data_IF_227945553066
#
_entry.id   IF_227945553066
#
_cell.length_a   1.000
_cell.length_b   1.000
_cell.length_c   1.000
_cell.angle_alpha   90.00
_cell.angle_beta   90.00
_cell.angle_gamma   90.00
#
_symmetry.space_group_name_H-M   'P 1'
#
loop_
_entity.id
_entity.type
_entity.pdbx_description
1 polymer ?
#
# COMPACT_ATOMS: atom_id res chain seq x y z
N UNK A 1 18.41 -4.02 -2.48
CA UNK A 1 18.24 -3.14 -1.41
C UNK A 1 17.82 -4.31 -0.44
N UNK A 2 18.16 -3.85 0.87
CA UNK A 2 17.55 -5.24 2.47
C UNK A 2 16.84 -3.81 3.35
N UNK A 3 15.56 -3.78 2.45
CA UNK A 3 14.76 -3.25 3.98
C UNK A 3 13.82 -4.56 4.31
N UNK A 4 14.20 -4.90 5.23
CA UNK A 4 13.49 -5.74 5.61
C UNK A 4 12.62 -5.24 7.21
N UNK A 5 11.54 -5.30 7.54
CA UNK A 5 10.74 -5.10 8.69
C UNK A 5 10.24 -6.41 9.37
N UNK A 6 10.98 -6.47 10.36
CA UNK A 6 11.64 -7.40 11.05
C UNK A 6 10.77 -8.79 10.74
N UNK A 7 10.60 -10.04 11.27
CA UNK A 7 10.20 -11.22 11.09
C UNK A 7 8.72 -11.34 11.57
N UNK A 8 7.79 -10.46 11.26
CA UNK A 8 6.35 -10.69 11.78
C UNK A 8 5.67 -9.71 10.87
N UNK A 9 3.97 -9.70 11.02
CA UNK A 9 3.27 -8.92 10.32
C UNK A 9 2.77 -8.02 11.43
N UNK A 10 2.45 -6.58 10.46
CA UNK A 10 1.69 -5.63 11.40
C UNK A 10 0.64 -5.44 11.04
N UNK A 11 -0.21 -4.25 11.96
CA UNK A 11 -1.49 -4.07 11.00
C UNK A 11 -1.94 -2.87 11.77
N UNK A 12 -2.13 -2.05 10.84
CA UNK A 12 -2.52 -0.28 11.41
C UNK A 12 -3.95 0.04 10.04
N UNK A 13 -3.91 1.53 11.04
CA UNK A 13 -4.73 2.25 9.77
C UNK A 13 -4.15 2.86 8.29
N UNK A 14 -5.06 2.73 7.58
CA UNK A 14 -5.05 3.93 6.32
C UNK A 14 -5.10 5.51 7.05
N UNK A 15 -3.85 6.11 8.20
CA UNK A 15 -4.35 7.15 7.91
C UNK A 15 -4.02 7.41 9.99
N UNK A 16 -4.54 8.36 9.92
CA UNK A 16 -5.05 8.92 11.66
C UNK A 16 -6.19 8.05 12.12
N UNK A 17 -5.92 7.67 13.05
CA UNK A 17 -7.07 7.28 13.79
C UNK A 17 -8.29 8.23 14.27
N UNK A 18 -9.38 7.26 14.47
CA UNK A 18 -10.86 8.39 14.37
C UNK A 18 -10.69 8.37 15.60
N UNK A 19 -10.20 7.28 16.82
CA UNK A 19 -9.70 7.83 18.37
C UNK A 19 -8.97 9.05 18.54
N UNK A 20 -7.94 9.11 17.53
CA UNK A 20 -7.32 10.70 17.85
C UNK A 20 -7.75 12.13 18.20
N UNK A 21 -6.72 12.43 19.12
CA UNK A 21 -7.67 13.61 19.43
C UNK A 21 -7.45 14.93 18.71
N UNK A 22 -6.38 14.72 17.90
CA UNK A 22 -5.65 15.91 16.77
C UNK A 22 -5.44 14.79 15.45
N UNK A 23 -5.91 15.45 14.49
CA UNK A 23 -5.30 14.91 13.20
C UNK A 23 -4.41 15.23 12.35
N UNK A 24 -3.18 14.79 13.20
CA UNK A 24 -2.12 15.15 12.90
C UNK A 24 -0.90 13.68 13.05
N UNK A 25 -0.03 13.64 12.47
CA UNK A 25 0.88 12.40 12.06
C UNK A 25 1.02 11.60 13.45
N UNK A 26 1.72 12.58 14.30
CA UNK A 26 2.65 12.58 15.30
C UNK A 26 1.13 11.76 16.49
N UNK A 27 -0.18 12.66 16.82
CA UNK A 27 -1.22 11.95 17.48
C UNK A 27 -1.41 10.87 17.32
N UNK A 28 -1.22 10.69 15.61
CA UNK A 28 -1.98 9.66 15.04
C UNK A 28 -1.17 8.01 15.73
N UNK A 29 0.18 8.05 15.68
CA UNK A 29 1.39 7.48 16.05
C UNK A 29 1.00 6.45 17.15
N UNK A 30 1.08 7.80 18.39
CA UNK A 30 0.74 7.76 19.60
C UNK A 30 -0.68 7.02 19.79
N UNK A 31 -1.81 7.32 19.56
CA UNK A 31 -2.84 7.14 19.42
C UNK A 31 -3.00 5.25 18.49
N UNK A 32 -1.71 4.99 17.46
CA UNK A 32 -1.81 3.55 16.96
C UNK A 32 -1.20 2.71 18.27
N UNK A 33 -0.30 3.21 19.07
CA UNK A 33 0.80 2.10 20.19
C UNK A 33 -0.64 2.33 21.07
N UNK A 34 -1.82 3.60 21.69
CA UNK A 34 -3.16 3.58 22.90
C UNK A 34 -4.06 1.93 22.89
N UNK A 35 -3.77 1.91 20.98
CA UNK A 35 -4.83 0.88 20.71
C UNK A 35 -4.15 -0.28 20.51
N UNK A 36 -2.98 -0.85 20.79
CA UNK A 36 -2.14 -1.73 20.81
C UNK A 36 -1.77 -1.90 18.93
N UNK A 37 -2.11 -0.88 18.19
CA UNK A 37 -1.50 -1.87 17.11
C UNK A 37 -0.20 -1.36 16.49
N UNK A 38 0.52 -1.73 15.56
CA UNK A 38 1.87 -1.64 15.49
C UNK A 38 2.45 -1.01 14.05
N UNK A 39 1.10 -0.84 13.22
CA UNK A 39 1.67 -0.31 11.82
C UNK A 39 0.59 1.26 11.65
N UNK A 40 0.98 2.24 11.19
CA UNK A 40 0.09 3.44 11.04
C UNK A 40 0.52 3.96 8.94
N UNK A 41 -0.34 3.68 8.42
CA UNK A 41 0.24 4.42 6.75
C UNK A 41 -0.44 5.87 6.72
N UNK A 42 0.82 6.40 6.48
CA UNK A 42 0.31 8.35 6.70
C UNK A 42 -0.12 8.80 5.13
N UNK A 43 -1.55 9.21 5.38
CA UNK A 43 -2.28 9.36 3.98
C UNK A 43 -2.09 10.90 3.47
N UNK A 44 -0.97 10.64 1.96
CA UNK A 44 -0.99 12.33 1.20
C UNK A 44 -1.82 12.09 0.70
N UNK A 45 -3.22 12.54 0.81
CA UNK A 45 -4.09 12.52 -0.31
C UNK A 45 -4.22 13.70 -1.14
N UNK A 46 -4.09 14.96 -0.73
CA UNK A 46 -4.13 16.19 -1.92
C UNK A 46 -2.44 16.41 -2.05
N UNK A 47 -1.54 15.99 -1.81
CA UNK A 47 -0.03 16.24 -1.84
C UNK A 47 0.60 16.23 -0.77
N UNK A 48 1.69 16.03 -0.71
CA UNK A 48 3.09 15.58 0.83
C UNK A 48 3.31 16.93 1.05
N UNK A 49 2.80 17.28 2.47
CA UNK A 49 2.78 18.81 3.21
C UNK A 49 3.29 18.29 4.04
N UNK A 50 4.11 16.85 4.93
CA UNK A 50 4.98 16.79 5.75
C UNK A 50 6.34 17.08 5.32
N UNK A 51 6.58 18.36 6.12
CA UNK A 51 8.25 18.86 6.36
C UNK A 51 9.43 17.79 6.53
N UNK A 52 10.71 18.28 6.29
CA UNK A 52 11.37 17.52 7.08
C UNK A 52 11.56 17.59 8.71
N UNK A 53 11.37 18.32 9.15
CA UNK A 53 11.36 18.63 10.62
C UNK A 53 9.86 17.44 11.54
N UNK A 54 8.85 17.28 10.90
CA UNK A 54 8.08 16.78 11.67
C UNK A 54 8.13 15.13 10.90
N UNK A 55 9.04 15.59 9.87
CA UNK A 55 9.08 13.51 8.94
C UNK A 55 10.28 12.88 10.50
N UNK A 56 11.30 13.52 10.67
CA UNK A 56 12.40 13.28 11.95
C UNK A 56 11.51 12.86 12.72
N UNK A 57 10.84 13.93 13.42
CA UNK A 57 9.88 13.69 14.87
C UNK A 57 9.25 12.58 14.41
N UNK A 58 8.49 12.10 13.67
CA UNK A 58 7.42 10.77 13.22
C UNK A 58 8.56 9.54 13.45
N UNK A 59 9.73 10.19 13.28
CA UNK A 59 11.06 9.02 13.01
C UNK A 59 11.38 8.67 14.56
N UNK A 60 11.54 9.23 15.13
CA UNK A 60 12.06 9.50 16.86
C UNK A 60 10.75 8.52 17.29
N UNK A 61 9.26 9.08 16.96
CA UNK A 61 8.20 8.61 18.07
C UNK A 61 8.03 7.45 17.72
N UNK A 62 7.80 6.92 16.59
CA UNK A 62 7.98 5.51 15.51
C UNK A 62 8.48 4.80 15.76
N UNK A 63 9.92 5.00 16.10
CA UNK A 63 10.85 4.06 16.59
C UNK A 63 10.70 3.94 18.03
N UNK A 64 10.31 4.52 19.31
CA UNK A 64 10.41 5.10 20.59
C UNK A 64 9.14 3.56 20.88
N UNK A 65 8.39 4.09 19.97
CA UNK A 65 6.77 3.18 20.34
C UNK A 65 6.71 1.73 19.58
N UNK A 66 7.61 1.72 18.41
CA UNK A 66 7.85 0.45 17.50
C UNK A 66 6.43 0.27 16.94
N UNK A 67 6.15 1.30 16.25
CA UNK A 67 4.99 1.69 15.08
C UNK A 67 5.83 1.42 13.63
N UNK A 68 5.40 0.52 13.28
CA UNK A 68 6.07 0.27 11.14
C UNK A 68 5.00 1.67 10.70
N UNK A 69 5.87 2.23 9.71
CA UNK A 69 5.11 3.39 8.88
C UNK A 69 5.46 3.28 7.31
N UNK A 70 3.96 3.32 6.96
CA UNK A 70 3.65 3.20 5.50
C UNK A 70 3.47 4.19 4.77
N UNK A 71 3.61 4.84 3.70
CA UNK A 71 2.87 6.04 3.35
C UNK A 71 2.25 5.62 2.12
N UNK A 72 0.81 6.37 1.81
CA UNK A 72 0.18 6.09 0.49
C UNK A 72 0.40 7.71 0.09
N UNK A 73 0.76 7.76 -1.38
CA UNK A 73 1.10 8.56 -2.44
C UNK A 73 -0.41 9.32 -2.53
N UNK A 74 -0.48 10.72 -3.07
CA UNK A 74 -1.62 11.24 -3.57
C UNK A 74 -2.31 10.50 -4.60
N UNK A 75 -3.75 10.39 -4.13
CA UNK A 75 -4.48 10.08 -5.40
C UNK A 75 -4.42 10.55 -7.11
N UNK A 76 -3.88 11.84 -7.00
CA UNK A 76 -4.06 12.29 -8.79
C UNK A 76 -2.84 11.86 -9.41
N UNK A 77 -2.29 11.08 -8.94
CA UNK A 77 -0.99 10.39 -9.54
C UNK A 77 -1.83 9.80 -10.74
N UNK A 78 -1.37 9.73 -12.44
CA UNK A 78 -1.61 9.41 -13.10
C UNK A 78 -0.44 9.10 -13.97
N UNK A 79 0.70 7.91 -14.61
CA UNK A 79 1.73 7.27 -15.10
C UNK A 79 1.75 7.42 -16.64
N UNK A 80 -0.07 7.30 -17.16
CA UNK A 80 0.13 7.00 -18.28
C UNK A 80 -0.84 8.71 -19.10
N UNK A 81 -0.32 9.59 -18.24
CA UNK A 81 -0.81 10.77 -19.02
C UNK A 81 -0.25 11.39 -19.92
N UNK A 82 -1.28 11.47 -21.11
CA UNK A 82 -0.57 12.07 -22.30
C UNK A 82 -0.16 13.83 -22.24
N UNK A 83 -0.59 14.20 -20.51
CA UNK A 83 -0.01 16.02 -20.22
C UNK A 83 1.10 15.87 -19.85
N UNK A 84 2.14 16.19 -19.94
CA UNK A 84 3.31 16.34 -19.77
C UNK A 84 3.20 16.91 -18.05
N UNK A 85 2.80 17.89 -18.41
CA UNK A 85 2.72 18.64 -16.78
C UNK A 85 2.25 17.94 -15.54
N UNK A 86 0.99 17.30 -16.22
CA UNK A 86 0.45 16.05 -14.93
C UNK A 86 1.59 14.69 -15.11
N UNK A 87 2.11 14.68 -15.93
CA UNK A 87 3.24 13.23 -15.56
C UNK A 87 3.93 13.81 -15.26
N UNK A 88 4.97 15.05 -15.25
CA UNK A 88 6.21 15.28 -13.89
C UNK A 88 5.38 15.30 -12.96
N UNK A 89 4.12 16.21 -12.30
CA UNK A 89 3.79 16.15 -11.33
C UNK A 89 3.16 14.92 -10.74
N UNK A 90 3.12 13.87 -11.53
CA UNK A 90 2.86 12.48 -10.85
C UNK A 90 4.47 11.78 -10.64
N UNK A 91 4.93 12.06 -11.36
CA UNK A 91 6.13 11.74 -10.74
C UNK A 91 7.20 12.70 -9.16
N UNK A 92 6.89 13.46 -9.79
CA UNK A 92 7.38 14.21 -8.71
C UNK A 92 6.38 14.10 -7.10
N UNK A 93 5.05 13.56 -7.28
CA UNK A 93 4.17 13.07 -6.08
C UNK A 93 4.97 12.08 -5.34
N UNK A 94 5.37 10.70 -6.05
CA UNK A 94 5.81 9.61 -5.69
C UNK A 94 7.49 9.99 -5.11
N UNK A 95 8.24 10.78 -5.81
CA UNK A 95 9.65 11.41 -4.86
C UNK A 95 8.97 12.33 -3.70
N UNK A 96 8.32 12.82 -3.96
CA UNK A 96 8.50 13.76 -2.23
C UNK A 96 7.28 12.38 -1.10
N UNK A 97 6.31 11.69 -1.65
CA UNK A 97 5.93 10.64 -0.41
C UNK A 97 7.27 9.70 -0.21
N UNK A 98 8.03 9.67 -1.38
CA UNK A 98 9.48 8.77 -1.02
C UNK A 98 10.49 9.61 0.30
N UNK A 99 10.36 10.61 -0.04
CA UNK A 99 11.59 11.57 0.28
C UNK A 99 10.99 11.72 1.90
N UNK A 100 9.76 12.29 1.78
CA UNK A 100 8.94 12.53 2.99
C UNK A 100 9.43 11.05 4.22
N UNK A 101 8.62 9.88 3.88
CA UNK A 101 8.45 8.91 4.17
C UNK A 101 9.75 8.41 4.65
N UNK A 102 10.84 8.44 4.27
CA UNK A 102 13.02 8.19 4.42
C UNK A 102 12.51 8.93 5.91
N UNK A 103 12.68 10.16 5.50
CA UNK A 103 12.88 10.91 6.80
C UNK A 103 11.64 10.58 7.94
N UNK A 104 10.78 9.97 7.92
CA UNK A 104 10.07 9.71 8.80
C UNK A 104 10.60 8.13 9.06
N UNK A 105 11.58 7.28 8.25
CA UNK A 105 11.78 6.02 9.23
C UNK A 105 10.67 5.16 8.42
N UNK A 106 9.84 5.12 7.89
CA UNK A 106 8.93 4.44 7.03
C UNK A 106 9.82 3.65 6.15
N UNK A 107 8.92 2.50 5.55
CA UNK A 107 9.39 1.89 4.38
C UNK A 107 8.84 1.97 2.74
N UNK A 108 7.57 2.17 3.29
CA UNK A 108 7.18 1.47 1.66
C UNK A 108 5.95 2.97 1.25
N UNK A 109 6.35 3.22 0.25
CA UNK A 109 5.17 3.83 -0.17
C UNK A 109 4.38 3.13 -1.36
N UNK A 110 3.09 3.54 -1.10
CA UNK A 110 2.23 2.73 -1.79
C UNK A 110 1.41 3.91 -3.29
N UNK A 111 1.03 4.06 -4.21
CA UNK A 111 0.71 4.71 -4.95
C UNK A 111 -0.31 3.54 -5.80
N UNK A 112 -1.67 4.72 -6.52
CA UNK A 112 -2.53 4.44 -7.73
C UNK A 112 -1.56 4.55 -9.03
N UNK A 113 -1.45 3.40 -10.01
CA UNK A 113 -0.28 3.98 -11.39
C UNK A 113 -1.12 4.57 -12.45
N UNK A 114 -2.29 4.39 -12.47
CA UNK A 114 -3.25 5.80 -13.39
C UNK A 114 -4.35 4.54 -14.10
N UNK A 115 -4.82 5.49 -15.08
CA UNK A 115 -5.69 4.75 -15.77
C UNK A 115 -5.07 4.42 -17.40
N UNK A 116 -6.10 3.55 -18.01
CA UNK A 116 -5.48 3.01 -19.79
C UNK A 116 -6.03 4.30 -20.30
N UNK A 117 -6.87 5.28 -19.93
CA UNK A 117 -7.46 6.39 -20.80
C UNK A 117 -7.72 6.03 -21.84
N UNK A 118 -7.29 6.65 -23.26
CA UNK A 118 -7.39 6.19 -24.70
C UNK A 118 -6.00 5.04 -25.41
N UNK A 119 -5.48 4.91 -24.34
CA UNK A 119 -4.10 3.84 -24.88
C UNK A 119 -4.59 2.78 -24.62
N UNK A 120 -4.17 1.54 -25.65
CA UNK A 120 -3.83 -0.12 -25.39
C UNK A 120 -3.38 -0.15 -23.98
N UNK A 121 -3.70 -1.48 -23.48
CA UNK A 121 -3.18 -1.81 -22.32
C UNK A 121 -1.59 -1.84 -22.12
N UNK A 122 -0.87 -2.29 -23.34
CA UNK A 122 0.47 -2.65 -23.96
C UNK A 122 1.09 -1.00 -24.17
N UNK A 123 0.97 -0.12 -24.35
CA UNK A 123 1.18 1.21 -24.54
C UNK A 123 0.86 1.98 -22.85
N UNK A 124 -0.71 1.37 -22.39
CA UNK A 124 -0.21 2.24 -21.29
C UNK A 124 0.70 1.76 -19.83
N UNK A 125 1.30 0.15 -19.86
CA UNK A 125 1.99 -0.86 -19.69
C UNK A 125 3.62 -0.03 -19.68
N UNK A 126 3.74 0.11 -21.19
CA UNK A 126 5.05 0.68 -21.36
C UNK A 126 5.37 1.95 -20.81
N UNK A 127 4.33 2.85 -20.91
CA UNK A 127 4.22 4.82 -20.01
C UNK A 127 4.41 4.34 -19.20
N UNK A 128 4.01 4.23 -18.35
CA UNK A 128 3.53 3.44 -17.01
C UNK A 128 5.08 3.11 -16.04
N UNK A 129 5.52 1.84 -17.12
CA UNK A 129 7.47 1.63 -16.70
C UNK A 129 8.26 2.61 -17.31
N UNK A 130 8.09 3.54 -18.10
CA UNK A 130 9.03 3.95 -18.21
C UNK A 130 9.11 5.57 -17.15
N UNK A 131 7.96 5.78 -17.07
CA UNK A 131 7.58 6.76 -15.68
C UNK A 131 8.41 6.18 -14.36
N UNK A 132 7.90 4.79 -13.88
CA UNK A 132 8.38 4.48 -12.90
C UNK A 132 9.67 4.41 -12.30
N UNK A 133 10.82 4.19 -14.37
CA UNK A 133 11.94 4.31 -13.99
C UNK A 133 12.72 5.54 -13.61
N UNK A 134 11.90 6.46 -14.55
CA UNK A 134 12.35 8.10 -13.81
C UNK A 134 12.11 8.31 -12.36
N UNK A 135 11.21 7.97 -11.44
CA UNK A 135 11.43 7.83 -10.18
C UNK A 135 12.62 7.02 -9.63
N UNK A 136 12.59 5.59 -10.26
CA UNK A 136 13.51 5.03 -9.20
C UNK A 136 15.08 5.85 -9.52
N UNK A 137 14.91 6.01 -10.50
CA UNK A 137 16.65 6.88 -10.92
C UNK A 137 16.54 8.05 -9.77
N UNK A 138 15.42 8.57 -9.73
CA UNK A 138 15.80 9.84 -8.17
C UNK A 138 15.67 9.67 -7.15
N UNK A 139 14.83 8.44 -7.09
CA UNK A 139 15.08 7.90 -5.71
C UNK A 139 16.64 7.30 -5.38
N UNK A 140 17.21 6.85 -6.36
CA UNK A 140 18.51 6.13 -5.84
C UNK A 140 19.57 7.22 -6.08
N UNK A 141 19.55 8.21 -6.81
CA UNK A 141 20.28 9.16 -6.90
C UNK A 141 20.11 9.80 -5.64
N UNK A 142 19.12 10.26 -4.92
CA UNK A 142 18.84 11.18 -3.83
C UNK A 142 18.75 10.25 -2.35
N UNK A 143 19.63 8.93 -2.28
CA UNK A 143 19.34 7.82 -1.64
C UNK A 143 18.68 7.72 -0.60
N UNK A 144 16.99 7.53 -1.11
CA UNK A 144 15.69 7.68 -0.67
C UNK A 144 15.65 5.80 -0.53
N UNK A 145 16.28 5.51 0.72
CA UNK A 145 15.91 3.64 1.14
C UNK A 145 14.66 3.78 1.27
N UNK A 146 13.27 2.93 0.61
CA UNK A 146 12.11 3.37 0.59
C UNK A 146 11.52 2.30 -0.38
N UNK A 147 11.00 1.26 -0.20
CA UNK A 147 10.05 0.86 -1.52
C UNK A 147 9.30 1.98 -2.30
N UNK A 148 8.99 1.51 -3.19
CA UNK A 148 7.92 2.11 -4.27
C UNK A 148 6.85 0.79 -4.87
N UNK A 149 5.49 1.25 -3.99
CA UNK A 149 4.53 -0.19 -4.84
C UNK A 149 3.32 0.25 -5.15
N UNK A 150 3.31 0.14 -6.40
CA UNK A 150 2.62 -0.02 -7.13
C UNK A 150 1.35 -0.74 -7.18
N UNK A 151 0.16 -0.11 -7.22
CA UNK A 151 -1.16 -1.26 -6.30
C UNK A 151 -1.85 -1.75 -7.01
N UNK A 152 -2.76 -2.92 -6.70
CA UNK A 152 -3.75 -3.40 -7.67
C UNK A 152 -4.94 -2.83 -7.54
N UNK A 153 -5.47 -2.29 -8.75
CA UNK A 153 -6.17 -1.68 -9.00
C UNK A 153 -8.57 -2.01 -9.18
N UNK A 154 -8.99 -1.73 -8.47
CA UNK A 154 -10.15 -2.25 -8.67
C UNK A 154 -11.22 -2.30 -9.48
N UNK A 155 -10.63 -0.99 -10.47
CA UNK A 155 -11.70 -0.71 -12.05
C UNK A 155 -10.83 -1.07 -13.16
N UNK A 156 -11.69 -1.46 -14.18
CA UNK A 156 -11.35 -2.19 -15.50
C UNK A 156 -10.66 -1.07 -16.35
N UNK A 157 -11.08 0.30 -15.83
CA UNK A 157 -10.36 1.14 -16.59
C UNK A 157 -9.47 1.46 -16.28
N UNK A 158 -8.70 1.09 -14.81
CA UNK A 158 -7.64 1.81 -14.36
C UNK A 158 -6.82 0.56 -14.69
N UNK A 159 -5.25 1.17 -14.86
CA UNK A 159 -4.34 -0.02 -14.84
C UNK A 159 -4.30 -0.53 -13.81
N UNK A 160 -3.51 -1.85 -13.19
CA UNK A 160 -3.38 -2.47 -11.86
C UNK A 160 -3.88 -3.62 -11.79
N UNK A 161 -4.20 -4.69 -12.74
CA UNK A 161 -4.64 -5.90 -12.80
C UNK A 161 -3.50 -6.81 -11.69
N UNK A 162 -3.40 -7.69 -11.35
CA UNK A 162 -2.36 -8.15 -10.69
C UNK A 162 -1.27 -8.66 -11.69
N UNK A 163 -1.26 -9.48 -12.95
CA UNK A 163 -0.32 -9.99 -13.79
C UNK A 163 -0.17 -8.51 -13.86
N UNK A 164 -0.48 -7.23 -14.19
CA UNK A 164 0.52 -6.07 -15.20
C UNK A 164 1.16 -5.48 -13.50
N UNK A 165 0.91 -5.41 -12.57
CA UNK A 165 1.34 -5.07 -11.27
C UNK A 165 2.80 -5.70 -11.01
N UNK A 166 2.41 -7.29 -11.19
CA UNK A 166 3.56 -8.00 -10.99
C UNK A 166 4.87 -8.06 -12.14
N UNK A 167 4.73 -7.83 -13.74
CA UNK A 167 5.37 -7.29 -14.45
C UNK A 167 5.34 -5.88 -14.58
N UNK A 168 5.01 -5.02 -13.83
CA UNK A 168 5.72 -3.83 -13.78
C UNK A 168 6.82 -3.74 -12.67
N UNK A 169 6.30 -4.32 -11.92
CA UNK A 169 7.89 -4.56 -10.90
C UNK A 169 8.92 -5.41 -10.79
N UNK A 170 9.06 -6.53 -11.75
CA UNK A 170 9.59 -7.61 -12.03
C UNK A 170 10.96 -7.17 -12.83
N UNK A 171 12.20 -7.08 -11.87
CA UNK A 171 13.49 -6.49 -12.65
C UNK A 171 14.08 -5.25 -12.55
N UNK A 172 13.19 -4.87 -11.20
CA UNK A 172 12.79 -3.00 -11.15
C UNK A 172 13.56 -2.97 -9.37
N UNK A 173 14.71 -2.44 -9.50
CA UNK A 173 15.28 -1.70 -8.05
C UNK A 173 14.05 -1.56 -7.53
N UNK A 174 13.72 -1.46 -5.99
CA UNK A 174 13.24 -0.61 -5.30
C UNK A 174 11.78 -0.58 -5.66
N UNK A 175 11.48 -1.58 -5.95
CA UNK A 175 10.16 -2.04 -6.43
C UNK A 175 9.64 -3.30 -6.27
N UNK A 176 8.50 -3.17 -5.49
CA UNK A 176 7.70 -4.43 -5.03
C UNK A 176 5.52 -4.15 -5.23
N UNK A 177 4.98 -4.92 -5.45
CA UNK A 177 3.64 -4.57 -5.41
C UNK A 177 2.89 -4.49 -4.32
N UNK A 178 1.67 -3.63 -4.33
CA UNK A 178 1.30 -3.29 -2.91
C UNK A 178 -0.40 -4.08 -3.16
N UNK A 179 -0.72 -5.02 -2.81
CA UNK A 179 -1.82 -5.79 -2.69
C UNK A 179 -2.96 -5.62 -1.93
N UNK A 180 -4.02 -5.01 -2.81
CA UNK A 180 -5.18 -4.91 -2.11
C UNK A 180 -6.49 -5.87 -2.53
N UNK A 181 -6.44 -6.26 -1.68
CA UNK A 181 -7.71 -7.35 -1.34
C UNK A 181 -9.12 -6.96 -1.93
N UNK A 182 -10.03 -6.12 -1.54
CA UNK A 182 -10.73 -5.39 -2.12
C UNK A 182 -11.10 -4.65 -3.47
N UNK A 183 -10.11 -4.40 -4.00
CA UNK A 183 -9.58 -4.31 -5.51
C UNK A 183 -10.22 -5.37 -6.19
N UNK A 184 -8.71 -6.03 -6.10
CA UNK A 184 -9.08 -7.87 -6.43
C UNK A 184 -10.61 -8.55 -6.41
N UNK A 185 -11.51 -8.48 -5.22
CA UNK A 185 -12.59 -8.69 -5.27
C UNK A 185 -13.42 -8.12 -6.41
N UNK A 186 -13.36 -6.47 -6.36
CA UNK A 186 -14.10 -5.97 -7.02
C UNK A 186 -14.04 -5.99 -9.01
N UNK A 187 -12.42 -6.24 -8.76
CA UNK A 187 -12.05 -6.69 -10.50
C UNK A 187 -12.45 -7.74 -11.13
N UNK A 188 -11.82 -8.76 -10.50
CA UNK A 188 -12.08 -10.10 -10.63
C UNK A 188 -13.14 -11.10 -10.32
N UNK A 189 -13.44 -10.55 -8.89
CA UNK A 189 -14.46 -11.31 -8.45
C UNK A 189 -14.25 -12.38 -7.49
N UNK A 190 -12.70 -12.37 -7.24
CA UNK A 190 -11.90 -13.59 -6.47
C UNK A 190 -12.69 -12.81 -4.75
N UNK A 191 -12.71 -14.64 -4.57
CA UNK A 191 -13.32 -13.95 -2.81
C UNK A 191 -13.15 -15.58 -2.42
N UNK A 192 -12.19 -16.65 -2.50
CA UNK A 192 -11.95 -17.62 -2.14
C UNK A 192 -10.94 -17.97 -1.54
N UNK A 193 -10.41 -19.31 -0.82
CA UNK A 193 -9.25 -19.39 -0.38
C UNK A 193 -8.28 -19.76 -1.40
N UNK A 194 -8.43 -20.59 -2.51
CA UNK A 194 -7.72 -20.75 -2.94
C UNK A 194 -7.65 -19.54 -4.41
N UNK A 195 -8.19 -18.32 -4.35
CA UNK A 195 -7.95 -17.32 -5.31
C UNK A 195 -6.67 -16.61 -4.26
N UNK A 196 -6.88 -16.69 -3.23
CA UNK A 196 -6.03 -15.90 -2.23
C UNK A 196 -4.43 -16.62 -2.34
N UNK A 197 -4.77 -18.12 -2.16
CA UNK A 197 -3.21 -18.43 -1.94
C UNK A 197 -2.93 -18.31 -3.68
N UNK A 198 -3.50 -18.27 -4.87
CA UNK A 198 -3.33 -18.17 -5.86
C UNK A 198 -2.41 -16.75 -6.46
N UNK A 199 -2.53 -15.70 -5.42
CA UNK A 199 -2.24 -14.49 -5.71
C UNK A 199 -0.80 -14.56 -5.21
N UNK A 200 -0.96 -15.17 -3.71
CA UNK A 200 0.61 -15.19 -2.92
C UNK A 200 1.31 -16.31 -4.08
N UNK A 201 0.82 -17.14 -4.36
CA UNK A 201 1.84 -18.03 -5.35
C UNK A 201 2.28 -17.59 -6.63
N UNK A 202 1.80 -16.64 -6.96
CA UNK A 202 2.25 -16.09 -8.30
C UNK A 202 3.04 -14.93 -7.64
N UNK A 203 3.19 -14.45 -6.46
CA UNK A 203 4.08 -13.49 -6.18
C UNK A 203 5.64 -14.00 -5.65
N UNK A 204 5.16 -15.15 -5.32
CA UNK A 204 6.46 -16.22 -4.90
C UNK A 204 7.07 -16.57 -6.42
N UNK A 205 6.50 -16.75 -6.91
CA UNK A 205 6.66 -17.34 -8.64
C UNK A 205 7.52 -15.84 -9.18
N UNK A 206 7.09 -15.02 -9.41
CA UNK A 206 7.81 -14.16 -9.89
C UNK A 206 8.82 -13.18 -8.67
N UNK A 207 9.05 -13.12 -7.78
CA UNK A 207 9.88 -12.62 -6.89
C UNK A 207 10.45 -13.50 -5.79
N UNK A 208 10.56 -14.62 -5.91
CA UNK A 208 11.22 -15.93 -5.02
C UNK A 208 10.57 -15.72 -3.41
N UNK A 209 10.08 -16.74 -2.80
CA UNK A 209 9.89 -16.76 -1.64
C UNK A 209 10.04 -15.56 -0.64
N UNK A 210 11.30 -14.62 -0.47
CA UNK A 210 11.47 -13.53 0.19
C UNK A 210 10.30 -12.32 -0.11
N UNK A 211 9.72 -12.99 -1.23
CA UNK A 211 8.59 -11.18 -1.01
C UNK A 211 7.42 -11.59 -0.50
N UNK A 212 7.19 -12.48 0.28
CA UNK A 212 6.46 -13.22 1.20
C UNK A 212 6.73 -12.57 2.83
N UNK A 213 7.96 -12.11 2.90
CA UNK A 213 8.36 -11.46 4.05
C UNK A 213 8.78 -10.02 3.85
N UNK A 214 8.28 -9.86 2.58
CA UNK A 214 8.01 -7.95 2.62
C UNK A 214 6.87 -7.76 1.79
N UNK A 215 5.63 -7.59 2.46
CA UNK A 215 4.59 -7.30 1.85
C UNK A 215 3.76 -6.16 2.50
N UNK A 216 3.21 -5.61 1.53
CA UNK A 216 2.15 -4.30 1.69
C UNK A 216 0.65 -4.61 1.30
N UNK A 217 0.18 -4.67 2.05
CA UNK A 217 -1.43 -5.37 1.82
C UNK A 217 -2.37 -4.49 2.39
N UNK A 218 -3.11 -4.21 1.84
CA UNK A 218 -4.10 -3.48 2.02
C UNK A 218 -5.36 -4.13 1.71
N UNK A 219 -6.52 -4.31 3.01
CA UNK A 219 -7.82 -5.07 2.93
C UNK A 219 -8.71 -4.08 3.55
N UNK A 220 -10.07 -4.20 3.11
CA UNK A 220 -10.88 -3.23 2.97
C UNK A 220 -12.40 -4.40 3.10
N UNK A 221 -13.66 -3.88 3.51
CA UNK A 221 -15.02 -4.38 2.95
C UNK A 221 -15.10 -3.09 1.20
N UNK A 222 -15.63 -4.32 0.41
CA UNK A 222 -15.72 -3.47 -0.95
C UNK A 222 -17.12 -3.60 -1.40
N UNK A 223 -18.04 -2.67 -1.70
CA UNK A 223 -19.28 -2.68 -2.35
C UNK A 223 -19.49 -2.86 -3.75
N UNK A 224 -19.57 -4.00 -4.76
CA UNK A 224 -19.74 -4.67 -5.68
C UNK A 224 -21.13 -3.38 -6.88
N UNK A 225 -21.06 -1.92 -6.56
CA UNK A 225 -21.35 -0.79 -7.29
C UNK A 225 -20.51 -0.23 -8.03
N UNK A 226 -20.84 0.29 -9.06
CA UNK A 226 -20.47 0.88 -10.01
C UNK A 226 -19.31 1.64 -9.92
N UNK A 227 -18.83 2.46 -8.72
CA UNK A 227 -17.64 3.18 -8.33
C UNK A 227 -16.36 2.24 -7.14
N UNK A 228 -16.99 0.69 -7.04
CA UNK A 228 -15.94 0.37 -5.90
C UNK A 228 -16.07 0.96 -4.35
N UNK A 229 -16.94 1.41 -4.28
CA UNK A 229 -17.08 1.84 -2.61
C UNK A 229 -15.90 0.88 -1.64
N UNK A 230 -15.06 1.64 -0.76
CA UNK A 230 -14.79 0.85 0.37
C UNK A 230 -15.57 1.29 1.67
N UNK A 231 -15.77 0.42 2.18
CA UNK A 231 -17.25 -0.59 3.50
C UNK A 231 -16.55 -1.00 4.36
N UNK A 232 -16.82 -0.97 5.39
CA UNK A 232 -16.46 -1.93 6.97
C UNK A 232 -16.56 -3.42 6.56
N UNK A 233 -15.28 -4.33 7.51
CA UNK A 233 -15.60 -5.65 6.46
C UNK A 233 -16.81 -6.10 6.73
N UNK A 234 -17.41 -5.81 7.85
CA UNK A 234 -18.55 -6.22 8.53
C UNK A 234 -19.86 -6.14 7.73
N UNK A 235 -19.64 -4.99 6.79
CA UNK A 235 -20.40 -4.28 5.22
C UNK A 235 -20.80 -4.74 4.02
N UNK A 236 -19.48 -5.95 3.49
CA UNK A 236 -18.83 -6.42 2.94
C UNK A 236 -18.80 -7.88 3.03
N UNK A 237 -19.26 -9.00 1.34
CA UNK A 237 -19.19 -9.84 1.08
C UNK A 237 -18.03 -10.76 1.54
N UNK A 238 -16.58 -9.96 1.61
CA UNK A 238 -14.96 -10.20 2.06
C UNK A 238 -15.08 -10.92 2.61
N UNK A 239 -14.58 -12.43 2.14
CA UNK A 239 -14.24 -13.42 2.89
C UNK A 239 -12.76 -12.98 3.82
N UNK A 240 -12.83 -12.65 4.31
CA UNK A 240 -11.49 -11.39 4.63
C UNK A 240 -10.56 -12.44 6.30
N UNK A 241 -11.62 -13.13 6.84
CA UNK A 241 -11.23 -14.27 7.84
C UNK A 241 -10.45 -15.33 7.09
N UNK A 242 -11.33 -15.94 5.76
CA UNK A 242 -10.37 -17.13 5.09
C UNK A 242 -9.19 -16.13 4.42
N UNK A 243 -8.74 -15.15 4.23
CA UNK A 243 -7.37 -14.04 3.72
C UNK A 243 -6.61 -14.21 4.94
N UNK A 244 -7.20 -14.16 6.04
CA UNK A 244 -6.21 -13.67 6.67
C UNK A 244 -5.25 -15.09 7.49
N UNK A 245 -6.10 -16.63 7.50
CA UNK A 245 -6.00 -17.61 7.48
C UNK A 245 -5.02 -17.90 6.59
N UNK A 246 -5.03 -17.65 5.00
CA UNK A 246 -4.43 -17.97 4.25
C UNK A 246 -2.88 -17.07 4.51
N UNK A 247 -3.10 -15.80 4.94
CA UNK A 247 -1.89 -15.12 5.02
C UNK A 247 -1.04 -15.41 6.46
N UNK A 248 -1.65 -16.40 7.51
CA UNK A 248 -1.13 -17.04 8.55
C UNK A 248 -0.53 -18.29 7.75
N UNK A 249 -0.93 -19.00 7.31
CA UNK A 249 -0.55 -20.01 6.52
C UNK A 249 0.66 -20.20 6.39
N UNK A 250 0.90 -19.20 5.21
CA UNK A 250 1.66 -18.72 4.46
C UNK A 250 3.12 -17.81 4.90
N UNK A 251 3.35 -17.76 5.90
CA UNK A 251 4.38 -17.13 7.16
C UNK A 251 4.13 -15.74 6.48
N UNK A 252 3.25 -15.01 6.00
CA UNK A 252 3.58 -13.73 5.47
C UNK A 252 3.98 -12.69 6.56
N UNK A 253 5.42 -11.93 6.08
CA UNK A 253 5.49 -11.04 6.85
C UNK A 253 4.98 -9.73 6.09
N UNK A 254 5.35 -8.31 7.11
CA UNK A 254 4.99 -6.85 6.19
C UNK A 254 4.00 -6.41 6.93
N UNK A 255 3.33 -5.59 6.03
CA UNK A 255 1.74 -4.88 6.78
C UNK A 255 0.58 -5.05 6.44
N UNK A 256 -0.40 -5.23 6.85
CA UNK A 256 -1.75 -4.89 6.66
C UNK A 256 -2.54 -3.70 6.83
N UNK A 257 -2.92 -2.93 6.31
CA UNK A 257 -3.69 -1.67 6.52
C UNK A 257 -4.94 -1.79 6.16
N UNK A 258 -5.61 -1.21 7.09
CA UNK A 258 -7.22 -1.09 6.92
C UNK A 258 -7.38 0.02 6.18
N UNK A 259 -8.04 0.04 4.82
CA UNK A 259 -8.74 1.14 4.38
C UNK A 259 -10.86 1.08 4.46
N UNK A 260 -10.73 0.51 5.61
CA UNK A 260 -11.94 0.44 6.14
C UNK A 260 -12.76 2.00 6.36
N UNK A 261 -13.31 2.68 6.13
CA UNK A 261 -14.03 3.48 6.55
C UNK A 261 -14.21 3.83 8.32
N UNK A 262 -13.95 2.75 8.59
CA UNK A 262 -13.67 2.77 10.43
C UNK A 262 -12.01 2.23 10.57
N UNK A 263 -11.11 2.97 10.02
CA UNK A 263 -10.17 2.40 10.04
C UNK A 263 -9.43 1.04 10.88
N UNK A 264 -9.13 2.15 12.45
CA UNK A 264 -8.64 1.26 13.44
C UNK A 264 -9.23 0.13 14.04
N UNK A 265 -10.86 0.15 13.72
CA UNK A 265 -11.46 -0.69 14.25
C UNK A 265 -11.66 -1.75 13.30
N UNK A 266 -11.42 -2.19 12.19
CA UNK A 266 -11.18 -3.40 11.32
C UNK A 266 -9.57 -3.23 11.47
N UNK A 267 -8.89 -3.08 11.40
CA UNK A 267 -7.28 -3.19 11.56
C UNK A 267 -6.99 -3.98 13.25
N UNK A 268 -8.31 -3.63 13.82
CA UNK A 268 -8.04 -4.34 15.43
C UNK A 268 -8.69 -5.75 15.18
N UNK A 269 -9.71 -5.63 14.05
CA UNK A 269 -10.62 -6.74 14.23
C UNK A 269 -9.86 -7.90 13.60
N UNK A 270 -9.18 -7.70 12.36
CA UNK A 270 -7.92 -8.58 11.43
C UNK A 270 -7.04 -8.73 12.71
N UNK A 271 -6.49 -8.19 13.16
CA UNK A 271 -5.08 -8.40 14.19
C UNK A 271 -5.74 -9.31 14.81
N UNK A 272 -6.67 -9.07 15.88
CA UNK A 272 -7.21 -10.34 16.95
C UNK A 272 -7.65 -11.21 16.84
N UNK A 273 -7.98 -11.55 15.10
CA UNK A 273 -8.71 -12.92 14.28
C UNK A 273 -7.09 -13.81 14.28
N UNK A 274 -6.17 -12.83 13.64
CA UNK A 274 -5.06 -13.43 13.11
C UNK A 274 -4.51 -13.78 14.47
N UNK A 275 -4.34 -13.18 15.61
CA UNK A 275 -3.60 -13.85 16.87
C UNK A 275 -4.32 -14.41 17.30
N UNK A 276 -5.64 -15.04 17.09
CA UNK A 276 -6.44 -16.29 17.89
C UNK A 276 -6.35 -17.24 16.86
N UNK A 277 -5.56 -17.49 15.67
CA UNK A 277 -5.43 -18.57 14.95
C UNK A 277 -4.23 -19.30 15.34
#
# INVERSE_FOLDING_TARGET
MKITYGLKLYFGPAGVPHAAKKKDTLTGIRTVKELNLNAMEIEFVYGVKMNEEQAIQAKSLSRELEIVLTAHAPYYINLNSSEESKLRNSINFIVQSAKALYYAGGYSVCFHPGWYQKTSKEEAFQRIKQALKKVISIIKDEGYEVWIRPETMEGKTKFGDLDEIIKLCEGMDYTLPCIDFAHLRYRNGWNSREEYENVLNKLEESFGKEILKNMHIHISGIKLDKAGTHVNLNESDLKWKDLIEVIKEYNVYGVIISESPNLEEDALLMMNYYNSL
#
